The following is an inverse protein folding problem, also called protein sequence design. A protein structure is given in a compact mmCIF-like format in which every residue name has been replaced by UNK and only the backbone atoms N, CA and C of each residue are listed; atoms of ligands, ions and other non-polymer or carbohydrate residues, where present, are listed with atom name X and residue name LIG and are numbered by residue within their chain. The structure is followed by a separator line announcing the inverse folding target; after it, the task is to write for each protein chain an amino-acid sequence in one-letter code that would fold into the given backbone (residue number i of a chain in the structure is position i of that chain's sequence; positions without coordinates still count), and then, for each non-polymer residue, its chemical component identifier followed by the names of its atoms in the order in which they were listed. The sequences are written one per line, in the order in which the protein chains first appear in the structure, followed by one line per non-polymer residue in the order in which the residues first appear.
data_IF_495015480337
#
_entry.id   IF_495015480337
#
_cell.length_a   1.000
_cell.length_b   1.000
_cell.length_c   1.000
_cell.angle_alpha   90.00
_cell.angle_beta   90.00
_cell.angle_gamma   90.00
#
_symmetry.space_group_name_H-M   'P 1'
#
loop_
_entity.id
_entity.type
_entity.pdbx_description
1 polymer ?
#
# COMPACT_ATOMS: atom_id res chain seq x y z
N UNK A 1 -12.13 -38.39 -19.21
CA UNK A 1 -10.76 -38.58 -18.61
C UNK A 1 -10.31 -37.83 -19.99
N UNK A 2 -9.49 -36.60 -19.68
CA UNK A 2 -8.61 -35.81 -20.12
C UNK A 2 -7.40 -35.12 -19.10
N UNK A 3 -6.52 -35.20 -19.12
CA UNK A 3 -5.98 -34.69 -18.59
C UNK A 3 -5.50 -33.08 -19.00
N UNK A 4 -5.37 -32.37 -18.13
CA UNK A 4 -4.54 -30.75 -18.35
C UNK A 4 -3.25 -30.85 -18.24
N UNK A 5 -2.18 -30.72 -18.95
CA UNK A 5 -1.04 -30.25 -19.33
C UNK A 5 -0.71 -28.97 -18.48
N UNK A 6 -0.14 -29.10 -17.17
CA UNK A 6 0.57 -28.06 -16.76
C UNK A 6 1.80 -27.04 -17.34
N UNK A 7 1.91 -26.01 -17.63
CA UNK A 7 2.80 -25.38 -18.65
C UNK A 7 4.01 -24.98 -17.42
N UNK A 8 4.81 -25.88 -17.32
CA UNK A 8 6.63 -25.31 -16.65
C UNK A 8 7.36 -24.46 -17.57
N UNK A 9 7.65 -23.55 -17.08
CA UNK A 9 8.22 -22.16 -18.07
C UNK A 9 9.92 -22.87 -17.47
N UNK A 10 10.49 -23.00 -18.90
CA UNK A 10 12.07 -23.45 -18.83
C UNK A 10 12.58 -21.94 -18.38
N UNK A 11 13.61 -22.12 -17.50
CA UNK A 11 15.23 -21.01 -17.52
C UNK A 11 15.87 -21.46 -18.65
N UNK A 12 16.25 -20.66 -19.32
CA UNK A 12 17.39 -20.42 -19.98
C UNK A 12 18.62 -19.63 -19.25
N UNK A 13 19.45 -20.58 -19.04
CA UNK A 13 20.56 -19.79 -18.37
C UNK A 13 21.58 -19.98 -19.52
N UNK A 14 21.75 -18.50 -19.89
CA UNK A 14 23.35 -17.88 -20.78
C UNK A 14 24.76 -17.68 -19.76
N UNK A 15 25.57 -18.79 -19.85
CA UNK A 15 26.90 -18.26 -19.66
C UNK A 15 28.05 -17.73 -20.99
N UNK A 16 27.82 -16.86 -20.29
CA UNK A 16 29.03 -15.84 -21.84
C UNK A 16 30.89 -16.06 -20.70
N UNK A 17 31.61 -16.63 -21.72
CA UNK A 17 32.85 -17.44 -20.97
C UNK A 17 33.73 -15.54 -21.70
N UNK A 18 34.57 -15.23 -20.42
CA UNK A 18 35.35 -13.55 -20.94
C UNK A 18 36.34 -14.28 -20.89
N UNK A 19 37.49 -14.41 -22.00
CA UNK A 19 38.89 -14.58 -22.27
C UNK A 19 39.93 -13.62 -21.79
N UNK A 20 40.69 -13.92 -20.67
CA UNK A 20 41.82 -13.17 -19.83
C UNK A 20 42.91 -13.80 -21.24
N UNK A 21 43.54 -12.52 -22.04
CA UNK A 21 44.86 -12.56 -22.40
C UNK A 21 45.70 -11.74 -21.94
N UNK A 22 47.12 -12.09 -21.28
CA UNK A 22 48.07 -11.97 -20.71
C UNK A 22 48.60 -10.32 -21.39
N UNK A 23 49.50 -9.89 -20.70
CA UNK A 23 50.84 -9.58 -20.27
C UNK A 23 51.57 -8.78 -21.22
N UNK A 24 52.10 -7.74 -20.74
CA UNK A 24 53.28 -7.10 -20.51
C UNK A 24 53.96 -6.25 -20.11
N UNK A 25 55.49 -6.23 -19.29
CA UNK A 25 55.86 -5.08 -18.76
C UNK A 25 56.16 -3.57 -19.49
N UNK A 26 56.35 -2.68 -19.19
CA UNK A 26 57.73 -1.98 -19.14
C UNK A 26 57.86 -0.54 -18.12
N UNK A 27 58.16 -0.39 -17.18
CA UNK A 27 59.94 0.45 -16.53
C UNK A 27 59.82 1.68 -16.62
N UNK A 28 60.73 2.17 -15.70
CA UNK A 28 61.31 3.65 -15.45
C UNK A 28 60.66 5.06 -15.58
N UNK A 29 61.02 5.86 -14.52
CA UNK A 29 62.13 5.80 -13.28
C UNK A 29 62.16 7.36 -13.13
N UNK A 30 62.72 7.06 -11.95
CA UNK A 30 63.15 8.29 -10.88
C UNK A 30 62.55 9.91 -10.45
N UNK A 31 62.70 10.04 -9.17
CA UNK A 31 63.37 11.20 -8.70
C UNK A 31 63.01 12.53 -7.92
N UNK A 32 62.98 12.09 -6.48
CA UNK A 32 63.22 13.29 -5.39
C UNK A 32 62.25 14.40 -5.12
N UNK A 33 62.34 14.20 -3.43
CA UNK A 33 62.47 15.62 -3.07
C UNK A 33 61.43 16.38 -2.08
N UNK A 34 61.62 16.09 -0.58
CA UNK A 34 61.64 17.15 0.41
C UNK A 34 59.75 16.96 0.97
N UNK A 35 59.50 16.97 2.21
CA UNK A 35 58.83 17.19 3.05
C UNK A 35 58.96 19.02 2.97
N UNK A 36 57.46 19.50 3.33
CA UNK A 36 56.92 20.59 3.98
C UNK A 36 55.33 20.33 4.76
N UNK A 37 55.36 21.01 5.91
CA UNK A 37 53.89 20.57 6.53
C UNK A 37 53.09 21.96 5.88
N UNK A 38 52.24 21.77 5.93
CA UNK A 38 50.91 23.25 6.46
C UNK A 38 49.43 22.54 5.40
N UNK A 39 48.61 22.44 6.98
CA UNK A 39 47.26 22.88 6.77
C UNK A 39 46.82 23.94 5.95
N UNK A 40 45.49 23.67 5.59
CA UNK A 40 44.93 24.57 4.85
C UNK A 40 43.32 23.63 4.09
N UNK A 41 42.27 24.43 4.11
CA UNK A 41 40.94 24.11 3.71
C UNK A 41 40.52 24.24 2.24
N UNK A 42 39.40 22.93 1.84
CA UNK A 42 38.40 23.02 0.80
C UNK A 42 39.55 22.98 -0.64
N UNK A 43 38.69 22.43 -1.18
CA UNK A 43 38.49 22.16 -2.78
C UNK A 43 37.84 20.87 -3.12
N UNK A 44 36.70 20.87 -3.67
CA UNK A 44 36.17 19.18 -3.71
C UNK A 44 36.73 18.55 -4.69
N UNK A 45 35.85 17.39 -4.35
CA UNK A 45 36.04 16.53 -6.02
C UNK A 45 34.64 15.85 -6.51
N UNK A 46 34.05 16.71 -7.04
CA UNK A 46 33.30 15.42 -7.91
C UNK A 46 33.61 13.86 -8.90
N UNK A 47 32.86 13.07 -7.72
CA UNK A 47 33.05 12.01 -8.92
C UNK A 47 31.25 11.32 -8.84
N UNK A 48 30.86 11.41 -9.86
CA UNK A 48 30.70 10.28 -10.72
C UNK A 48 29.49 9.51 -10.15
N UNK A 49 28.34 9.20 -11.01
CA UNK A 49 27.26 8.46 -10.71
C UNK A 49 27.64 7.01 -10.55
N UNK A 50 26.64 6.38 -9.59
CA UNK A 50 26.43 4.98 -9.88
C UNK A 50 24.90 5.22 -9.93
N UNK A 51 24.38 4.28 -11.02
CA UNK A 51 22.93 4.21 -10.81
C UNK A 51 21.88 3.63 -10.49
N UNK A 52 21.20 4.09 -9.59
CA UNK A 52 20.40 3.71 -8.16
C UNK A 52 19.28 4.67 -7.63
N UNK A 53 18.26 4.83 -8.46
CA UNK A 53 17.22 5.33 -7.97
C UNK A 53 16.90 5.24 -6.53
N UNK A 54 17.26 5.77 -5.53
CA UNK A 54 16.75 6.50 -4.12
C UNK A 54 15.83 7.21 -3.89
N UNK A 55 14.58 6.87 -3.97
CA UNK A 55 13.71 7.99 -3.61
C UNK A 55 13.81 7.93 -2.16
N UNK A 56 13.73 9.01 -1.72
CA UNK A 56 14.53 9.70 -0.86
C UNK A 56 12.80 10.77 -0.77
N UNK A 57 11.77 10.23 0.30
CA UNK A 57 10.92 10.92 0.06
C UNK A 57 11.28 11.73 2.13
N UNK A 58 11.22 13.05 1.72
CA UNK A 58 11.39 13.72 2.47
C UNK A 58 10.42 13.65 3.84
N UNK A 59 10.64 12.98 5.07
CA UNK A 59 10.01 13.76 5.83
C UNK A 59 9.30 14.68 6.76
N UNK A 60 7.87 15.02 6.21
CA UNK A 60 7.42 16.16 6.54
C UNK A 60 6.73 16.57 8.11
N UNK A 61 7.97 16.79 8.75
CA UNK A 61 7.93 17.72 10.00
C UNK A 61 7.10 18.25 10.41
N UNK A 62 5.56 18.38 9.75
CA UNK A 62 4.73 19.31 10.09
C UNK A 62 4.09 19.39 11.22
N UNK A 63 4.28 20.85 11.99
CA UNK A 63 4.03 21.68 12.63
C UNK A 63 2.88 22.79 12.11
N UNK A 64 1.39 22.54 12.32
CA UNK A 64 1.15 23.36 12.46
C UNK A 64 -0.06 23.51 13.62
N UNK A 65 -0.57 25.04 13.89
CA UNK A 65 -1.42 24.88 15.13
C UNK A 65 -3.16 24.44 14.95
N UNK A 66 -3.57 24.26 16.01
CA UNK A 66 -5.12 23.81 16.49
C UNK A 66 -5.41 24.98 17.09
N UNK A 67 -6.59 25.65 16.75
CA UNK A 67 -7.34 26.68 17.07
C UNK A 67 -8.78 25.54 18.00
N UNK A 68 -8.72 25.56 19.27
CA UNK A 68 -10.26 24.76 20.26
C UNK A 68 -10.95 25.63 19.66
N UNK A 69 -12.38 25.27 19.84
CA UNK A 69 -13.41 25.27 20.58
C UNK A 69 -14.43 24.33 21.13
N UNK A 70 -14.46 24.12 22.07
CA UNK A 70 -15.19 23.03 22.85
C UNK A 70 -16.80 23.75 22.99
N UNK A 71 -18.08 22.44 22.76
CA UNK A 71 -18.77 22.70 23.32
C UNK A 71 -19.27 21.34 23.90
N UNK A 72 -19.52 20.53 24.95
CA UNK A 72 -19.82 19.70 25.78
C UNK A 72 -21.29 19.92 25.81
N UNK A 73 -22.15 18.70 25.52
CA UNK A 73 -23.52 18.49 26.33
C UNK A 73 -23.44 17.24 26.32
N UNK A 74 -23.71 16.95 28.08
CA UNK A 74 -24.10 16.09 28.66
C UNK A 74 -25.34 15.61 28.38
N UNK A 75 -25.97 14.20 28.62
CA UNK A 75 -27.41 13.72 28.83
C UNK A 75 -27.21 12.13 29.42
N UNK A 76 -27.61 11.54 30.70
CA UNK A 76 -28.08 10.60 31.17
C UNK A 76 -29.28 10.32 30.92
N UNK A 77 -29.90 8.77 30.77
CA UNK A 77 -30.60 8.32 31.38
C UNK A 77 -30.83 6.68 31.10
N UNK A 78 -30.35 5.23 31.43
CA UNK A 78 -31.29 4.35 32.24
C UNK A 78 -32.49 3.58 32.20
N UNK A 79 -31.55 2.38 32.33
CA UNK A 79 -32.29 1.27 32.73
C UNK A 79 -33.89 1.04 32.42
N UNK A 80 -33.90 -0.83 32.26
CA UNK A 80 -34.74 -2.00 32.78
C UNK A 80 -35.83 -1.85 31.19
N UNK A 81 -36.05 -3.07 30.80
CA UNK A 81 -36.69 -4.39 32.03
C UNK A 81 -36.49 -5.93 30.55
N UNK A 82 -36.19 -6.68 31.00
CA UNK A 82 -36.43 -8.37 30.77
C UNK A 82 -37.64 -8.98 29.92
N UNK A 83 -36.97 -10.19 29.13
CA UNK A 83 -37.91 -10.88 29.01
C UNK A 83 -37.79 -11.76 27.89
N UNK A 84 -37.88 -13.15 28.90
CA UNK A 84 -36.93 -14.66 28.37
C UNK A 84 -38.53 -15.88 27.69
N UNK A 85 -38.37 -16.54 26.85
CA UNK A 85 -39.34 -17.86 26.71
C UNK A 85 -38.78 -17.94 25.36
N UNK A 86 -37.79 -18.65 25.22
CA UNK A 86 -37.99 -20.38 25.24
C UNK A 86 -38.31 -21.22 23.92
N UNK A 87 -37.87 -22.08 23.85
CA UNK A 87 -37.79 -23.11 22.39
C UNK A 87 -39.03 -24.00 22.34
N UNK A 88 -39.29 -24.30 20.87
CA UNK A 88 -39.47 -25.80 20.50
C UNK A 88 -39.11 -25.99 19.06
N UNK A 89 -39.16 -27.72 19.14
CA UNK A 89 -38.75 -28.41 18.30
C UNK A 89 -39.53 -29.12 16.72
N UNK A 90 -38.93 -29.20 15.89
CA UNK A 90 -38.79 -30.16 14.79
C UNK A 90 -39.76 -30.80 13.63
N UNK A 91 -39.48 -31.32 13.00
CA UNK A 91 -40.36 -32.00 11.94
C UNK A 91 -40.02 -31.75 10.01
N UNK A 92 -39.25 -32.88 9.66
CA UNK A 92 -38.59 -33.36 8.46
C UNK A 92 -39.98 -33.46 7.53
N UNK A 93 -39.62 -33.32 6.48
CA UNK A 93 -40.85 -34.21 5.02
C UNK A 93 -40.30 -33.51 3.79
N UNK A 94 -39.67 -33.72 3.17
CA UNK A 94 -39.40 -33.74 1.35
C UNK A 94 -40.53 -33.64 0.62
N UNK A 95 -40.37 -32.69 -0.51
CA UNK A 95 -40.59 -33.02 -2.04
C UNK A 95 -40.89 -31.57 -2.73
N UNK A 96 -39.49 -31.97 -3.72
CA UNK A 96 -39.29 -31.53 -5.07
C UNK A 96 -39.91 -30.60 -5.78
N UNK A 97 -39.20 -29.39 -6.39
CA UNK A 97 -39.50 -29.11 -7.59
C UNK A 97 -38.58 -28.10 -8.46
N UNK A 98 -37.26 -28.42 -8.89
CA UNK A 98 -36.08 -28.00 -9.22
C UNK A 98 -36.20 -26.03 -9.70
N UNK A 99 -35.50 -25.53 -8.89
CA UNK A 99 -35.06 -24.26 -10.24
C UNK A 99 -33.15 -23.97 -9.82
N UNK A 100 -32.62 -24.40 -10.87
CA UNK A 100 -31.38 -24.26 -9.90
C UNK A 100 -30.73 -22.89 -10.52
N UNK A 101 -30.67 -22.23 -9.33
CA UNK A 101 -30.12 -21.29 -8.48
C UNK A 101 -28.72 -21.64 -8.53
N UNK A 102 -27.88 -21.23 -9.45
CA UNK A 102 -26.34 -21.18 -9.05
C UNK A 102 -26.44 -20.58 -8.28
N UNK A 103 -25.93 -21.25 -6.53
CA UNK A 103 -25.13 -20.28 -5.96
C UNK A 103 -24.12 -19.32 -6.72
N UNK A 104 -24.26 -18.21 -6.26
CA UNK A 104 -23.20 -17.57 -7.01
C UNK A 104 -22.61 -17.02 -5.94
N UNK A 105 -21.53 -17.21 -6.55
CA UNK A 105 -19.88 -17.26 -5.66
C UNK A 105 -19.96 -15.30 -4.69
N UNK A 106 -19.99 -15.04 -3.52
CA UNK A 106 -20.07 -13.80 -2.97
C UNK A 106 -18.99 -13.30 -3.34
N UNK A 107 -17.56 -14.03 -3.69
CA UNK A 107 -16.70 -12.91 -4.15
C UNK A 107 -16.54 -12.76 -5.40
N UNK A 108 -17.53 -13.77 -6.40
CA UNK A 108 -17.80 -12.99 -7.90
C UNK A 108 -18.53 -11.96 -7.60
N UNK A 109 -20.11 -11.85 -7.09
CA UNK A 109 -20.66 -10.96 -6.69
C UNK A 109 -20.23 -9.64 -6.94
N UNK A 110 -18.84 -9.67 -5.46
CA UNK A 110 -18.36 -8.41 -5.21
C UNK A 110 -17.07 -7.61 -6.15
N UNK A 111 -16.51 -8.96 -6.85
CA UNK A 111 -15.78 -8.07 -7.89
C UNK A 111 -16.91 -7.87 -9.22
N UNK A 112 -17.65 -8.37 -9.16
CA UNK A 112 -18.68 -7.84 -10.74
C UNK A 112 -18.59 -6.82 -10.43
N UNK A 113 -19.44 -6.17 -9.26
CA UNK A 113 -20.49 -5.04 -8.68
C UNK A 113 -19.29 -3.93 -8.40
N UNK A 114 -17.77 -4.46 -8.05
CA UNK A 114 -16.29 -3.60 -8.30
C UNK A 114 -15.76 -3.50 -9.64
N UNK A 115 -15.88 -4.12 -10.58
CA UNK A 115 -15.23 -3.83 -12.01
C UNK A 115 -15.09 -2.60 -12.15
N UNK A 116 -13.90 -2.62 -12.85
CA UNK A 116 -13.12 -1.22 -13.29
C UNK A 116 -14.17 -0.39 -14.21
N UNK A 117 -14.49 -1.24 -15.44
CA UNK A 117 -15.12 -0.64 -16.59
C UNK A 117 -16.87 -0.06 -16.08
N UNK A 118 -17.13 -0.88 -14.94
CA UNK A 118 -18.76 -0.28 -14.52
C UNK A 118 -18.52 0.66 -13.36
N UNK A 119 -17.72 0.88 -12.56
CA UNK A 119 -17.68 1.86 -11.73
C UNK A 119 -16.77 2.84 -11.97
N UNK A 120 -17.13 3.63 -13.03
CA UNK A 120 -16.15 5.01 -13.32
C UNK A 120 -17.33 5.90 -14.65
N UNK A 121 -16.87 6.97 -14.23
CA UNK A 121 -17.74 7.68 -15.34
C UNK A 121 -17.39 8.09 -16.53
N UNK A 122 -17.44 9.07 -17.18
CA UNK A 122 -17.20 10.06 -18.47
C UNK A 122 -15.71 10.24 -18.28
N UNK A 123 -15.56 10.72 -17.14
CA UNK A 123 -14.27 11.72 -16.60
C UNK A 123 -13.29 11.04 -15.56
N UNK A 124 -13.50 9.62 -16.18
CA UNK A 124 -12.84 8.57 -15.62
C UNK A 124 -12.59 8.57 -13.11
N UNK A 125 -14.01 9.34 -13.24
CA UNK A 125 -13.64 9.53 -12.19
C UNK A 125 -14.56 8.21 -11.66
N UNK A 126 -14.23 8.03 -10.26
CA UNK A 126 -15.19 6.81 -9.25
C UNK A 126 -16.28 6.59 -9.15
N UNK A 127 -17.40 5.94 -9.46
CA UNK A 127 -18.67 5.94 -8.95
C UNK A 127 -18.84 5.40 -7.55
N UNK A 128 -18.11 4.65 -7.34
CA UNK A 128 -18.47 3.82 -5.88
C UNK A 128 -16.92 4.36 -4.54
N UNK A 129 -17.08 5.41 -4.54
CA UNK A 129 -15.84 5.86 -3.82
C UNK A 129 -16.31 5.83 -2.40
N UNK A 130 -17.41 5.04 -2.05
CA UNK A 130 -17.71 4.62 -0.25
C UNK A 130 -17.11 2.83 -0.23
N UNK A 131 -17.16 2.78 -1.25
CA UNK A 131 -16.79 0.97 -1.29
C UNK A 131 -15.35 0.40 -0.77
N UNK A 132 -15.54 -0.29 0.19
CA UNK A 132 -14.10 -0.54 0.59
C UNK A 132 -13.03 -1.18 -0.37
N UNK A 133 -14.05 -1.54 -1.57
CA UNK A 133 -12.84 -2.32 -2.99
C UNK A 133 -12.67 -1.20 -4.26
N UNK A 134 -13.18 0.53 -3.63
CA UNK A 134 -12.69 1.19 -4.86
C UNK A 134 -11.42 1.54 -5.20
N UNK A 135 -11.19 1.79 -6.89
CA UNK A 135 -9.70 1.74 -6.90
C UNK A 135 -9.42 2.93 -7.41
N UNK A 136 -8.83 3.49 -6.99
CA UNK A 136 -7.80 5.15 -7.59
C UNK A 136 -6.52 4.79 -7.78
N UNK A 137 -6.40 5.55 -8.97
CA UNK A 137 -4.80 5.21 -9.61
C UNK A 137 -4.57 5.85 -10.15
N UNK A 138 -3.86 6.11 -10.65
CA UNK A 138 -3.33 7.24 -12.12
C UNK A 138 -3.80 7.33 -13.03
N UNK A 139 -4.88 6.71 -13.35
CA UNK A 139 -6.21 7.00 -15.02
C UNK A 139 -7.29 7.17 -13.82
N UNK A 140 -7.67 6.82 -12.75
CA UNK A 140 -9.24 6.59 -11.27
C UNK A 140 -8.98 7.60 -10.64
N UNK A 141 -10.01 8.47 -10.80
CA UNK A 141 -9.52 9.69 -9.22
C UNK A 141 -10.91 9.44 -8.52
N UNK A 142 -10.91 9.95 -7.62
CA UNK A 142 -12.16 10.59 -6.94
C UNK A 142 -13.00 11.62 -7.35
N UNK A 143 -14.38 11.94 -6.81
CA UNK A 143 -15.75 12.90 -6.87
C UNK A 143 -13.98 13.62 -6.04
N UNK A 144 -14.48 14.93 -6.68
CA UNK A 144 -14.46 16.49 -6.06
C UNK A 144 -15.29 16.79 -4.46
N UNK A 145 -14.52 17.14 -3.88
CA UNK A 145 -14.91 16.98 -2.02
C UNK A 145 -14.80 16.06 -1.61
N UNK A 146 -14.44 14.66 -2.31
CA UNK A 146 -14.41 13.44 -1.68
C UNK A 146 -13.51 13.47 0.06
N UNK A 147 -14.24 12.67 0.68
CA UNK A 147 -13.32 13.17 2.18
C UNK A 147 -14.52 11.76 3.14
N UNK A 148 -13.60 10.91 3.34
CA UNK A 148 -14.79 9.66 4.25
C UNK A 148 -15.66 10.25 5.76
N UNK A 149 -16.74 9.79 5.67
CA UNK A 149 -17.28 10.17 7.08
C UNK A 149 -16.98 9.25 8.31
N UNK A 150 -16.39 8.37 7.83
CA UNK A 150 -16.04 7.08 8.99
C UNK A 150 -14.29 7.40 9.79
N UNK A 151 -13.52 8.23 9.55
CA UNK A 151 -12.32 8.18 9.89
C UNK A 151 -12.31 8.06 11.44
N UNK A 152 -11.45 7.20 11.96
CA UNK A 152 -10.62 7.02 12.92
C UNK A 152 -9.26 7.06 13.14
N UNK A 153 -8.86 7.23 14.07
CA UNK A 153 -7.54 6.82 14.68
C UNK A 153 -7.32 5.35 15.17
N UNK A 154 -6.82 4.37 14.67
CA UNK A 154 -6.67 2.66 14.95
C UNK A 154 -5.37 3.31 16.18
N UNK A 155 -5.89 2.21 17.19
CA UNK A 155 -4.77 1.92 18.63
C UNK A 155 -3.73 1.24 18.32
N UNK A 156 -2.72 1.90 17.19
CA UNK A 156 -1.59 1.12 16.79
C UNK A 156 -0.12 1.86 17.29
N UNK A 157 1.00 1.93 16.94
CA UNK A 157 1.99 2.21 17.68
C UNK A 157 2.37 3.28 16.29
N UNK A 158 2.43 4.60 15.97
CA UNK A 158 2.90 5.66 14.82
C UNK A 158 4.34 5.49 15.21
N UNK A 159 4.91 5.88 13.91
CA UNK A 159 6.74 6.36 13.78
C UNK A 159 6.82 7.82 14.69
N UNK A 160 5.47 8.25 15.22
CA UNK A 160 5.42 9.79 15.38
C UNK A 160 4.53 10.02 16.13
N UNK A 161 4.49 11.12 17.31
CA UNK A 161 3.50 11.54 18.27
C UNK A 161 2.66 12.08 18.16
N UNK A 162 1.38 12.64 17.98
CA UNK A 162 0.32 13.89 18.17
C UNK A 162 -0.42 13.63 16.98
N UNK A 163 -1.44 14.59 17.30
CA UNK A 163 -2.58 14.29 16.42
C UNK A 163 -2.25 14.97 15.16
N UNK A 164 -2.43 14.05 14.05
CA UNK A 164 -2.57 14.29 12.73
C UNK A 164 -3.21 13.75 11.66
N UNK A 165 -3.96 14.42 10.43
CA UNK A 165 -4.79 13.33 9.58
C UNK A 165 -3.96 12.44 9.28
N UNK A 166 -2.97 12.06 8.77
CA UNK A 166 -2.31 10.77 8.71
C UNK A 166 -2.62 9.50 9.57
N UNK A 167 -2.99 9.81 10.93
CA UNK A 167 -3.18 8.93 12.20
C UNK A 167 -4.32 7.90 11.74
N UNK A 168 -5.12 8.14 10.80
CA UNK A 168 -6.58 8.41 10.62
C UNK A 168 -6.65 7.09 9.23
N UNK A 169 -7.84 6.13 9.43
CA UNK A 169 -8.07 5.35 8.38
C UNK A 169 -9.54 5.27 8.61
N UNK A 170 -10.35 4.67 7.37
CA UNK A 170 -11.93 4.91 7.81
C UNK A 170 -11.99 3.06 8.85
N UNK A 171 -12.82 3.28 9.33
CA UNK A 171 -12.84 2.76 10.81
C UNK A 171 -13.01 0.83 10.81
N UNK A 172 -13.32 0.87 9.42
CA UNK A 172 -13.23 -1.18 9.33
C UNK A 172 -12.01 -0.99 8.91
N UNK A 173 -11.22 -0.55 7.92
CA UNK A 173 -9.80 -0.73 7.72
C UNK A 173 -8.89 -0.36 9.18
N UNK A 174 -9.27 0.70 10.23
CA UNK A 174 -8.93 1.19 11.05
C UNK A 174 -8.52 -0.52 12.59
N UNK A 175 -9.45 -0.53 12.67
CA UNK A 175 -10.25 -1.67 13.32
C UNK A 175 -9.50 -3.38 13.03
N UNK A 176 -9.31 -3.58 11.22
CA UNK A 176 -8.39 -4.89 10.65
C UNK A 176 -7.08 -3.88 10.98
N UNK A 177 -6.41 -3.15 10.90
CA UNK A 177 -5.15 -3.25 11.11
C UNK A 177 -4.94 -2.93 12.26
N UNK A 178 -5.31 -2.88 13.81
CA UNK A 178 -5.10 -3.47 14.94
C UNK A 178 -4.97 -4.64 15.14
N UNK A 179 -5.99 -5.61 14.38
CA UNK A 179 -5.51 -6.50 14.64
C UNK A 179 -4.09 -7.35 13.63
N UNK A 180 -4.00 -6.78 12.45
CA UNK A 180 -2.77 -7.01 11.77
C UNK A 180 -1.50 -6.63 12.57
N UNK A 181 -1.62 -5.45 13.68
CA UNK A 181 -0.12 -5.08 14.40
C UNK A 181 -0.63 -5.89 15.65
N UNK A 182 -1.57 -6.03 16.08
CA UNK A 182 -1.61 -7.40 17.19
C UNK A 182 -1.18 -8.91 17.20
N UNK A 183 -1.42 -8.82 15.60
CA UNK A 183 -0.86 -10.49 14.69
C UNK A 183 1.01 -10.27 14.90
N UNK A 184 1.17 -9.34 14.62
CA UNK A 184 2.62 -9.17 14.54
C UNK A 184 3.67 -9.16 15.53
N UNK A 185 2.74 -8.31 16.66
CA UNK A 185 3.58 -8.37 18.10
C UNK A 185 3.49 -10.04 18.99
N UNK A 186 2.26 -10.94 18.29
CA UNK A 186 2.42 -12.25 18.56
C UNK A 186 3.43 -13.07 18.30
N UNK A 187 3.83 -12.52 17.15
CA UNK A 187 5.31 -12.96 16.39
C UNK A 187 6.34 -12.14 16.43
N UNK A 188 6.70 -11.33 17.74
CA UNK A 188 7.78 -10.86 17.82
C UNK A 188 8.24 -9.69 16.45
N UNK A 189 7.08 -9.45 15.86
CA UNK A 189 7.34 -8.63 14.88
C UNK A 189 7.04 -7.22 15.72
N UNK A 190 7.98 -5.99 15.76
CA UNK A 190 7.29 -4.27 15.75
C UNK A 190 6.99 -3.51 14.47
N UNK A 191 5.75 -3.76 14.20
CA UNK A 191 5.69 -2.36 13.32
C UNK A 191 5.09 -1.23 13.54
N UNK A 192 4.94 -0.21 12.68
CA UNK A 192 4.60 1.40 13.04
C UNK A 192 4.41 1.27 12.08
N UNK A 193 2.98 2.17 12.16
CA UNK A 193 2.33 3.21 11.57
C UNK A 193 2.81 4.26 11.01
N UNK A 194 2.87 4.83 9.66
CA UNK A 194 3.53 6.30 9.33
C UNK A 194 2.81 7.11 8.49
N UNK A 195 1.67 6.45 7.45
CA UNK A 195 0.71 7.41 6.90
C UNK A 195 -0.35 6.76 6.36
N UNK A 196 -1.67 7.01 7.43
CA UNK A 196 -3.02 6.47 6.77
C UNK A 196 -3.35 7.42 5.48
N UNK A 197 -4.74 7.96 6.17
CA UNK A 197 -5.64 9.28 5.27
C UNK A 197 -4.70 10.56 4.80
N UNK A 198 -4.95 11.06 3.76
CA UNK A 198 -4.57 12.43 3.46
C UNK A 198 -5.06 12.90 2.72
N UNK A 199 -5.84 14.02 2.98
CA UNK A 199 -6.92 15.12 2.57
C UNK A 199 -6.34 15.16 0.90
N UNK A 200 -7.78 15.56 0.05
CA UNK A 200 -6.73 16.37 -1.05
C UNK A 200 -6.11 17.22 -1.09
N UNK A 201 -6.62 18.36 -0.04
CA UNK A 201 -5.71 19.99 -0.03
C UNK A 201 -4.66 19.62 0.37
N UNK A 202 -3.75 18.35 1.48
CA UNK A 202 -2.25 17.96 1.45
C UNK A 202 -1.94 17.57 -0.11
N UNK A 203 -2.95 16.14 -0.42
CA UNK A 203 -2.50 15.93 -1.73
C UNK A 203 -1.75 16.90 -2.56
N UNK A 204 -2.53 18.37 -2.87
CA UNK A 204 -1.96 19.26 -3.49
C UNK A 204 -1.17 19.76 -3.03
N UNK A 205 -0.72 20.05 -1.88
CA UNK A 205 0.58 20.83 -1.52
C UNK A 205 1.44 20.20 -1.35
N UNK A 206 1.79 18.62 -1.14
CA UNK A 206 2.55 17.70 -2.01
C UNK A 206 3.22 17.67 -2.88
N UNK A 207 2.25 17.42 -4.17
CA UNK A 207 2.19 17.50 -5.47
C UNK A 207 3.38 18.66 -5.92
N UNK A 208 2.32 19.95 -5.21
CA UNK A 208 3.07 21.58 -6.02
C UNK A 208 4.33 21.93 -5.15
N UNK A 209 4.61 21.11 -3.85
CA UNK A 209 6.27 21.16 -3.54
C UNK A 209 7.05 20.52 -4.29
N UNK A 210 6.78 19.17 -4.49
CA UNK A 210 7.44 18.36 -5.07
C UNK A 210 7.78 18.83 -6.78
N UNK A 211 6.36 19.49 -7.48
CA UNK A 211 6.56 20.09 -9.04
C UNK A 211 8.05 21.39 -8.46
N UNK A 212 7.76 21.82 -7.84
CA UNK A 212 8.48 22.65 -6.83
C UNK A 212 9.97 22.53 -7.13
N UNK A 213 10.53 21.74 -6.37
CA UNK A 213 11.60 20.59 -5.89
C UNK A 213 12.22 20.13 -6.58
N UNK A 214 11.57 19.04 -7.66
CA UNK A 214 11.90 18.26 -8.15
C UNK A 214 11.34 18.62 -9.96
N UNK A 215 10.62 18.54 -9.82
CA UNK A 215 10.22 19.42 -11.49
C UNK A 215 8.98 18.36 -11.93
N UNK A 216 8.28 18.94 -12.77
CA UNK A 216 6.76 17.89 -13.33
C UNK A 216 7.03 16.70 -13.24
N UNK A 217 8.37 16.61 -14.73
CA UNK A 217 8.36 14.92 -14.93
C UNK A 217 8.65 13.91 -14.39
N UNK A 218 9.26 14.37 -13.38
CA UNK A 218 9.46 13.47 -11.98
C UNK A 218 8.57 13.45 -11.39
N UNK A 219 8.04 14.59 -10.63
CA UNK A 219 6.38 14.51 -10.28
C UNK A 219 5.77 12.99 -10.38
N UNK A 220 4.98 13.29 -11.79
CA UNK A 220 4.42 12.81 -12.35
C UNK A 220 4.56 11.44 -12.37
N UNK A 221 5.48 10.64 -12.43
CA UNK A 221 6.07 9.82 -12.57
C UNK A 221 6.02 8.75 -10.45
N UNK A 222 6.28 10.00 -9.99
CA UNK A 222 6.53 9.30 -8.41
C UNK A 222 5.49 9.70 -7.47
N UNK A 223 4.56 10.63 -7.83
CA UNK A 223 3.27 11.45 -6.91
C UNK A 223 2.54 10.89 -7.49
N UNK A 224 0.74 10.29 -6.76
CA UNK A 224 -0.28 10.93 -7.09
C UNK A 224 -0.42 12.26 -7.46
N UNK A 225 -1.35 12.41 -8.35
CA UNK A 225 -1.64 14.02 -8.68
C UNK A 225 -3.08 13.78 -7.82
N UNK A 226 -3.57 15.21 -7.10
CA UNK A 226 -4.52 15.83 -6.24
C UNK A 226 -6.14 14.33 -6.81
N UNK A 227 -6.70 13.80 -6.02
CA UNK A 227 -7.88 13.11 -6.49
C UNK A 227 -7.67 11.38 -6.82
N UNK A 228 -6.16 11.56 -6.91
CA UNK A 228 -5.58 10.12 -7.66
C UNK A 228 -4.80 9.51 -6.72
N UNK A 229 -4.49 9.86 -5.42
CA UNK A 229 -4.00 9.24 -4.27
C UNK A 229 -4.65 7.73 -3.70
N UNK A 230 -4.47 7.14 -3.20
CA UNK A 230 -5.90 5.43 -2.65
C UNK A 230 -5.58 6.27 -1.16
N UNK A 231 -4.51 6.86 -0.14
CA UNK A 231 -4.57 7.61 1.07
C UNK A 231 -5.97 8.33 0.98
N UNK A 232 -6.34 9.08 0.39
CA UNK A 232 -7.08 9.77 0.35
C UNK A 232 -8.74 8.97 0.29
N UNK A 233 -8.65 7.37 0.05
CA UNK A 233 -9.76 6.98 -0.04
C UNK A 233 -10.02 6.08 1.93
N UNK A 234 -8.67 7.24 2.64
CA UNK A 234 -8.45 6.24 3.76
C UNK A 234 -8.52 4.49 3.99
N UNK A 235 -8.43 4.00 3.49
CA UNK A 235 -8.07 2.28 2.99
C UNK A 235 -6.92 2.12 2.75
N UNK A 236 -5.66 2.67 2.43
CA UNK A 236 -4.21 2.40 2.35
C UNK A 236 -3.63 3.23 3.34
N UNK A 237 -2.58 2.57 4.06
CA UNK A 237 -1.41 2.90 5.39
C UNK A 237 -0.11 2.34 4.72
N UNK A 238 0.64 3.49 4.70
CA UNK A 238 2.18 3.27 4.79
C UNK A 238 2.12 2.52 6.44
N UNK A 239 2.90 1.40 6.40
CA UNK A 239 4.11 0.48 7.62
C UNK A 239 5.55 0.37 7.48
N UNK A 240 6.10 0.98 8.40
CA UNK A 240 7.23 0.59 8.45
C UNK A 240 7.86 -0.45 10.01
N UNK A 241 9.03 -0.24 10.13
CA UNK A 241 9.79 -0.90 11.67
C UNK A 241 10.65 0.10 12.08
N UNK A 242 10.98 0.10 13.29
CA UNK A 242 12.18 1.18 13.82
C UNK A 242 13.24 0.08 13.65
N UNK A 243 13.21 -1.49 13.27
CA UNK A 243 14.52 -2.22 12.44
C UNK A 243 15.30 -1.31 11.16
N UNK A 244 14.43 -0.97 10.29
CA UNK A 244 14.86 0.02 9.31
C UNK A 244 14.82 1.80 9.32
N UNK A 245 15.10 2.43 10.51
CA UNK A 245 14.50 3.21 10.79
C UNK A 245 13.15 4.28 10.43
N UNK A 246 11.82 3.22 10.81
CA UNK A 246 11.09 4.02 10.10
C UNK A 246 11.00 3.83 9.00
N UNK A 247 11.80 3.99 7.60
CA UNK A 247 11.76 4.19 5.94
C UNK A 247 11.23 3.62 5.36
N UNK A 248 10.49 4.46 4.60
CA UNK A 248 9.15 4.41 3.33
C UNK A 248 10.24 4.18 2.53
N UNK A 249 10.74 2.79 2.47
CA UNK A 249 11.65 2.62 1.05
C UNK A 249 11.89 1.17 0.65
N UNK A 250 12.73 0.39 -0.08
CA UNK A 250 12.22 -0.76 -0.41
C UNK A 250 12.83 -1.76 0.62
N UNK A 251 14.30 -1.21 1.15
CA UNK A 251 14.78 -1.66 2.27
C UNK A 251 13.83 -2.62 3.55
N UNK A 252 12.45 -1.88 3.65
CA UNK A 252 11.43 -2.45 4.62
C UNK A 252 11.22 -3.98 3.95
N UNK A 253 10.79 -4.18 2.52
CA UNK A 253 10.64 -5.29 2.02
C UNK A 253 11.33 -6.10 2.45
N UNK A 254 13.06 -6.00 2.66
CA UNK A 254 14.05 -7.02 2.80
C UNK A 254 14.14 -7.13 4.20
N UNK A 255 13.39 -6.58 4.79
CA UNK A 255 13.45 -7.14 6.83
C UNK A 255 12.61 -7.60 7.26
N UNK A 256 12.51 -8.61 8.67
CA UNK A 256 11.84 -9.55 9.05
C UNK A 256 10.62 -9.24 9.37
N UNK A 257 10.42 -7.65 9.36
CA UNK A 257 9.01 -7.02 9.32
C UNK A 257 8.15 -7.13 8.37
N UNK A 258 9.12 -6.21 7.43
CA UNK A 258 8.47 -6.32 5.49
C UNK A 258 8.20 -7.55 5.29
N UNK A 259 8.69 -8.91 5.52
CA UNK A 259 8.25 -10.02 4.86
C UNK A 259 7.51 -10.70 5.92
N UNK A 260 7.47 -10.56 6.96
CA UNK A 260 5.82 -11.03 7.75
C UNK A 260 4.76 -10.34 7.47
N UNK A 261 5.28 -9.00 6.96
CA UNK A 261 3.58 -8.27 6.56
C UNK A 261 3.09 -8.77 5.20
N UNK A 262 4.39 -9.03 4.47
CA UNK A 262 4.26 -9.30 3.16
C UNK A 262 3.33 -10.74 2.96
N UNK A 263 3.68 -11.67 3.85
CA UNK A 263 3.02 -12.71 4.12
C UNK A 263 1.47 -12.98 4.48
N UNK A 264 1.47 -12.16 5.48
CA UNK A 264 0.50 -12.06 6.56
C UNK A 264 -0.67 -10.75 6.61
N UNK A 265 -0.53 -9.78 5.88
CA UNK A 265 -1.43 -8.54 5.51
C UNK A 265 -3.16 -9.35 5.41
N UNK A 266 -2.76 -10.37 4.34
CA UNK A 266 -4.20 -10.88 3.65
C UNK A 266 -4.94 -11.22 4.53
N UNK A 267 -4.46 -11.91 5.86
CA UNK A 267 -5.22 -12.45 6.69
C UNK A 267 -5.92 -11.32 7.38
N UNK A 268 -5.84 -10.14 7.41
CA UNK A 268 -6.01 -9.03 8.04
C UNK A 268 -6.72 -8.52 7.22
N UNK A 269 -6.96 -8.82 5.71
CA UNK A 269 -7.83 -8.07 4.79
C UNK A 269 -6.73 -6.70 4.29
N UNK A 270 -5.42 -6.67 4.18
CA UNK A 270 -4.25 -6.09 3.62
C UNK A 270 -4.16 -7.03 2.61
N UNK A 271 -3.45 -5.99 1.12
CA UNK A 271 -2.54 -6.68 0.35
C UNK A 271 -1.79 -5.42 0.07
N UNK A 272 -0.37 -5.85 -0.35
CA UNK A 272 1.12 -5.12 -0.52
C UNK A 272 0.67 -4.69 -1.63
N UNK A 273 0.08 -3.34 -1.95
CA UNK A 273 -0.85 -3.03 -3.09
C UNK A 273 -0.30 -2.40 -4.22
N UNK A 274 1.62 -2.35 -4.48
CA UNK A 274 2.23 -2.14 -5.56
C UNK A 274 3.51 -3.20 -5.59
N UNK A 275 2.98 -4.66 -6.36
CA UNK A 275 4.44 -5.29 -5.40
C UNK A 275 5.64 -5.36 -6.98
N UNK A 276 6.79 -5.87 -6.68
CA UNK A 276 7.22 -5.78 -7.51
C UNK A 276 7.35 -6.31 -8.80
N UNK A 277 7.80 -5.55 -9.70
CA UNK A 277 7.90 -6.10 -11.40
C UNK A 277 6.49 -5.51 -12.09
N UNK A 278 5.17 -4.64 -11.43
CA UNK A 278 4.14 -4.58 -11.66
C UNK A 278 4.28 -2.89 -12.07
N UNK A 279 4.97 -2.52 -12.20
CA UNK A 279 5.37 -0.93 -12.60
C UNK A 279 4.09 -0.56 -13.57
N UNK A 280 4.20 -1.01 -14.62
CA UNK A 280 3.62 -1.39 -16.02
C UNK A 280 2.07 -1.38 -15.87
N UNK A 281 1.56 -1.80 -14.78
CA UNK A 281 0.02 -2.08 -14.44
C UNK A 281 -0.53 -1.11 -13.89
N UNK A 282 0.07 -1.08 -12.53
CA UNK A 282 -0.29 -0.11 -11.37
C UNK A 282 0.14 1.35 -11.64
N UNK A 283 1.29 1.53 -12.23
CA UNK A 283 1.75 2.76 -12.60
C UNK A 283 3.05 3.37 -11.23
N UNK A 284 3.01 2.32 -10.17
CA UNK A 284 3.84 2.87 -9.13
C UNK A 284 5.51 1.40 -8.99
N UNK A 285 6.16 2.14 -8.45
CA UNK A 285 7.16 1.10 -8.39
C UNK A 285 6.87 0.65 -7.41
N UNK A 286 7.82 -0.88 -6.63
CA UNK A 286 7.51 -1.64 -5.57
C UNK A 286 7.85 -0.77 -4.43
N UNK A 287 6.33 -1.11 -3.82
CA UNK A 287 6.15 -0.23 -2.12
C UNK A 287 5.65 -1.53 -1.14
N UNK A 288 6.63 -2.38 -0.75
CA UNK A 288 6.23 -3.09 0.32
C UNK A 288 5.78 -2.57 1.53
N UNK A 289 5.77 -1.39 1.57
CA UNK A 289 5.34 -0.24 3.14
C UNK A 289 3.63 0.18 2.88
N UNK A 290 2.81 -0.06 1.54
CA UNK A 290 2.07 0.40 1.01
C UNK A 290 1.49 -0.90 1.06
N UNK A 291 0.04 -1.43 1.87
CA UNK A 291 -0.64 -1.74 2.33
C UNK A 291 -2.25 -1.20 2.06
N UNK A 292 -3.55 -1.76 1.08
CA UNK A 292 -4.29 -1.36 0.89
C UNK A 292 -5.43 -2.32 1.54
N UNK A 293 -6.12 -1.99 2.68
CA UNK A 293 -7.29 -2.32 3.34
C UNK A 293 -8.50 -2.81 1.81
N UNK A 294 -9.16 -4.10 1.29
CA UNK A 294 -10.07 -4.51 0.68
C UNK A 294 -11.17 -5.46 1.45
N UNK A 295 -11.00 -6.14 2.60
CA UNK A 295 -11.73 -6.73 3.38
C UNK A 295 -10.96 -8.39 3.49
N UNK A 296 -11.64 -8.51 4.67
CA UNK A 296 -10.66 -9.93 4.96
C UNK A 296 -11.17 -11.22 3.95
N UNK A 297 -12.26 -10.90 3.03
CA UNK A 297 -12.89 -12.37 2.48
C UNK A 297 -11.90 -11.82 0.75
N UNK A 298 -11.82 -10.77 0.45
CA UNK A 298 -11.04 -10.20 -0.93
C UNK A 298 -10.04 -10.89 -0.79
N UNK A 299 -8.75 -10.21 0.32
CA UNK A 299 -7.57 -10.20 0.05
C UNK A 299 -6.69 -11.25 -0.25
N UNK A 300 -6.90 -12.49 0.77
CA UNK A 300 -6.77 -13.47 0.32
C UNK A 300 -6.79 -14.07 -1.13
N UNK A 301 -7.94 -13.94 -1.52
CA UNK A 301 -8.47 -13.97 -2.68
C UNK A 301 -7.68 -13.49 -3.99
N UNK A 302 -7.28 -12.00 -3.84
CA UNK A 302 -6.43 -11.36 -4.79
C UNK A 302 -4.96 -11.85 -4.40
N UNK A 303 -4.50 -12.06 -2.93
CA UNK A 303 -3.35 -12.33 -3.25
C UNK A 303 -3.34 -14.05 -4.03
N UNK A 304 -4.06 -14.87 -3.64
CA UNK A 304 -3.49 -16.50 -4.11
C UNK A 304 -3.78 -16.17 -5.58
N UNK A 305 -4.32 -15.44 -6.26
CA UNK A 305 -4.73 -15.17 -7.96
C UNK A 305 -3.46 -14.64 -8.63
N UNK A 306 -3.03 -14.28 -7.47
CA UNK A 306 -1.17 -13.46 -7.67
C UNK A 306 -1.58 -11.80 -8.62
N UNK A 307 -2.88 -11.30 -8.99
CA UNK A 307 -2.81 -10.30 -9.29
C UNK A 307 -2.71 -9.22 -9.03
N UNK A 308 -2.57 -7.83 -9.69
CA UNK A 308 -2.67 -6.78 -9.11
C UNK A 308 -4.28 -6.27 -8.57
N UNK A 309 -4.74 -5.51 -7.77
CA UNK A 309 -5.80 -4.74 -8.18
C UNK A 309 -6.78 -3.95 -9.44
N UNK A 310 -5.70 -3.42 -10.39
CA UNK A 310 -6.02 -3.40 -11.61
C UNK A 310 -6.54 -4.57 -12.22
N UNK A 311 -5.78 -5.83 -12.41
CA UNK A 311 -6.07 -7.03 -13.12
C UNK A 311 -7.39 -7.46 -12.34
N UNK A 312 -7.15 -7.54 -10.86
CA UNK A 312 -8.08 -8.83 -10.09
C UNK A 312 -9.68 -8.16 -10.60
N UNK A 313 -10.04 -6.75 -10.61
CA UNK A 313 -11.46 -6.14 -11.38
C UNK A 313 -11.54 -5.78 -12.70
N UNK A 314 -10.57 -6.48 -13.31
CA UNK A 314 -11.27 -6.06 -14.35
C UNK A 314 -12.04 -7.24 -15.23
N UNK A 315 -12.98 -6.76 -15.55
CA UNK A 315 -14.16 -7.34 -16.18
C UNK A 315 -13.29 -8.54 -17.46
N UNK A 316 -12.35 -8.52 -17.75
CA UNK A 316 -11.83 -10.29 -18.91
C UNK A 316 -11.70 -11.06 -17.56
N UNK A 317 -10.76 -10.51 -16.39
CA UNK A 317 -10.29 -11.26 -15.39
C UNK A 317 -11.43 -11.99 -14.32
N UNK A 318 -12.44 -11.61 -14.43
CA UNK A 318 -13.86 -11.31 -13.34
C UNK A 318 -14.65 -12.67 -13.95
N UNK A 319 -14.43 -12.89 -15.79
CA UNK A 319 -15.15 -14.55 -16.37
C UNK A 319 -14.82 -15.57 -16.42
N UNK A 320 -13.62 -15.56 -15.87
CA UNK A 320 -12.72 -16.80 -16.10
C UNK A 320 -12.91 -17.77 -14.91
#
# INVERSE_FOLDING_TARGET
MKLRTGRQRQVAVMLSSLMICGALLSACQDGSGSEENQNLNAAGSAQQESDGTTVHLTEDTGKDGSNTDSSSSDNNNDDTDSGSGDASTGGEGSSDAGNGATSEDPLMEKRSISALQTTIDAQAVVTNSEAMTVIVNKQRSLPEGYEPDDLVEPNVPFSFDGPHEKRHMRKEAAEALEKLFAGAKADDIELRAVSGYRSYQRQVSIYNNNVKTKGKEYTDRVSSVPGHSEHQTGLAIDVSSPSVGNAIEEVFGTSKEGQWLAEHAAEYGFIIRYPKGEEGITGYVYEPWHIRYVGTDLAPDVVKSGLTLEEYFDEANIKL
#
